data_IF_381772403231
#
_entry.id   IF_381772403231
#
_cell.length_a   1.000
_cell.length_b   1.000
_cell.length_c   1.000
_cell.angle_alpha   90.00
_cell.angle_beta   90.00
_cell.angle_gamma   90.00
#
_symmetry.space_group_name_H-M   'P 1'
#
loop_
_entity.id
_entity.type
_entity.pdbx_description
1 polymer ?
#
# COMPACT_ATOMS: atom_id res chain seq x y z
N UNK A 1 23.24 -2.43 34.75
CA UNK A 1 22.41 -2.25 34.04
C UNK A 1 22.50 -0.37 33.37
N UNK A 2 22.86 -0.22 32.06
CA UNK A 2 22.82 -1.14 31.13
C UNK A 2 23.24 0.13 29.95
N UNK A 3 24.41 -0.15 29.43
CA UNK A 3 25.51 0.78 29.20
C UNK A 3 25.03 0.52 27.64
N UNK A 4 24.33 -0.85 27.10
CA UNK A 4 23.72 -1.39 25.45
C UNK A 4 22.48 -0.76 25.65
N UNK A 5 21.58 -0.11 26.06
CA UNK A 5 20.22 0.79 25.46
C UNK A 5 20.22 1.63 25.04
N UNK A 6 21.53 2.71 25.06
CA UNK A 6 21.71 4.01 24.67
C UNK A 6 21.87 3.88 23.11
N UNK A 7 22.68 2.56 22.48
CA UNK A 7 23.23 2.05 21.62
C UNK A 7 22.21 2.67 20.75
N UNK A 8 20.81 2.07 20.42
CA UNK A 8 19.77 2.25 19.76
C UNK A 8 18.60 3.52 19.68
N UNK A 9 19.05 4.52 20.28
CA UNK A 9 18.58 6.14 20.19
C UNK A 9 19.08 6.60 19.10
N UNK A 10 18.24 6.76 18.05
CA UNK A 10 18.69 7.66 16.83
C UNK A 10 17.62 9.37 17.07
N UNK A 11 18.34 9.99 16.31
CA UNK A 11 17.49 11.37 16.01
C UNK A 11 16.58 11.37 15.63
N UNK A 12 15.05 12.12 15.32
CA UNK A 12 14.42 11.64 14.54
C UNK A 12 14.68 12.85 13.09
N UNK A 13 13.98 12.00 12.09
CA UNK A 13 14.98 12.01 10.73
C UNK A 13 13.77 13.70 10.51
N UNK A 14 12.91 13.97 10.49
CA UNK A 14 11.91 15.17 9.75
C UNK A 14 12.47 16.64 10.47
N UNK A 15 13.56 16.93 11.06
CA UNK A 15 13.49 18.65 11.51
C UNK A 15 13.91 19.00 10.81
N UNK A 16 14.50 18.86 9.52
CA UNK A 16 14.66 19.64 8.26
C UNK A 16 13.76 19.48 7.21
N UNK A 17 12.29 19.10 7.59
CA UNK A 17 11.55 18.98 6.66
C UNK A 17 10.50 20.37 6.97
N UNK A 18 10.26 20.46 5.47
CA UNK A 18 9.06 21.63 5.63
C UNK A 18 7.74 21.29 6.50
N UNK A 19 7.39 22.44 7.38
CA UNK A 19 6.01 22.23 7.81
C UNK A 19 4.96 22.18 7.08
N UNK A 20 4.11 21.55 7.16
CA UNK A 20 2.64 21.26 6.24
C UNK A 20 1.55 22.12 6.49
N UNK A 21 1.83 22.77 7.39
CA UNK A 21 0.64 24.23 7.60
C UNK A 21 -0.96 23.38 8.20
N UNK A 22 -0.81 22.32 8.91
CA UNK A 22 -1.88 21.77 9.22
C UNK A 22 -2.77 21.07 8.52
N UNK A 23 -3.18 21.58 7.12
CA UNK A 23 -4.03 20.96 6.23
C UNK A 23 -3.65 21.29 5.10
N UNK A 24 -2.92 22.11 4.17
CA UNK A 24 -2.39 22.45 2.99
C UNK A 24 -0.90 22.74 3.01
N UNK A 25 0.18 21.96 2.11
CA UNK A 25 1.35 22.11 1.54
C UNK A 25 1.11 22.92 0.35
N UNK A 26 1.49 24.26 0.30
CA UNK A 26 1.57 25.13 -0.74
C UNK A 26 3.24 24.85 -1.70
N UNK A 27 2.82 24.20 -2.97
CA UNK A 27 3.90 23.56 -3.56
C UNK A 27 4.51 24.66 -4.37
N UNK A 28 3.50 25.57 -5.07
CA UNK A 28 3.77 26.67 -5.76
C UNK A 28 2.57 28.28 -5.60
N UNK A 29 3.35 29.29 -5.56
CA UNK A 29 2.28 30.75 -5.34
C UNK A 29 2.55 31.34 -6.79
N UNK A 30 2.29 31.80 -7.73
CA UNK A 30 2.72 32.50 -9.22
C UNK A 30 1.55 32.47 -10.59
N UNK A 31 2.78 33.24 -11.22
CA UNK A 31 1.93 32.64 -12.25
C UNK A 31 1.27 31.48 -12.90
N UNK A 32 0.63 30.84 -13.54
CA UNK A 32 0.05 29.73 -14.30
C UNK A 32 -0.06 29.46 -16.02
N UNK A 33 0.14 28.33 -16.57
CA UNK A 33 -0.19 28.52 -18.18
C UNK A 33 -0.89 26.70 -17.76
N UNK A 34 -2.11 27.05 -18.65
CA UNK A 34 -2.86 25.61 -18.57
C UNK A 34 -2.89 25.79 -20.68
N UNK A 35 -1.99 24.63 -20.86
CA UNK A 35 -1.74 24.24 -22.22
C UNK A 35 -2.93 23.27 -22.79
N UNK A 36 -3.00 22.91 -24.41
CA UNK A 36 -3.42 21.75 -24.56
C UNK A 36 -2.26 20.37 -25.15
N UNK A 37 -2.88 19.38 -25.16
CA UNK A 37 -1.66 18.22 -25.80
C UNK A 37 -0.92 18.93 -26.95
N UNK A 38 -1.10 19.98 -27.61
CA UNK A 38 -0.22 20.29 -28.77
C UNK A 38 0.58 21.46 -28.44
N UNK A 39 1.14 21.87 -26.80
CA UNK A 39 1.18 22.86 -26.03
C UNK A 39 0.77 23.98 -26.15
N UNK A 40 -0.40 24.29 -27.19
CA UNK A 40 -0.81 25.83 -27.42
C UNK A 40 -1.63 26.40 -26.10
N UNK A 41 -1.20 27.57 -25.79
CA UNK A 41 -1.21 28.06 -24.07
C UNK A 41 -2.90 28.61 -24.52
N UNK A 42 -4.27 27.71 -23.80
CA UNK A 42 -5.20 27.95 -23.86
C UNK A 42 -5.42 29.27 -22.07
N UNK A 43 -4.90 29.03 -21.17
CA UNK A 43 -5.32 30.13 -20.53
C UNK A 43 -3.79 30.47 -19.59
N UNK A 44 -3.52 31.69 -19.35
CA UNK A 44 -2.87 32.37 -18.59
C UNK A 44 -3.34 32.70 -17.26
N UNK A 45 -2.83 32.28 -16.08
CA UNK A 45 -3.54 32.83 -14.33
C UNK A 45 -2.31 33.27 -13.92
N UNK A 46 -2.74 34.62 -13.18
CA UNK A 46 -2.23 35.32 -12.46
C UNK A 46 -2.59 35.34 -10.81
N UNK A 47 -2.15 35.11 -10.13
CA UNK A 47 -2.55 35.05 -8.21
C UNK A 47 -2.49 33.27 -8.16
N UNK A 48 -1.39 32.55 -9.16
CA UNK A 48 -1.71 31.20 -9.10
C UNK A 48 -1.41 30.42 -7.80
N UNK A 49 -2.09 29.64 -7.58
CA UNK A 49 -1.63 28.79 -6.35
C UNK A 49 -2.17 27.32 -6.68
N UNK A 50 -1.12 26.38 -6.53
CA UNK A 50 -0.88 24.85 -6.70
C UNK A 50 -0.15 24.28 -5.18
N UNK A 51 -1.95 22.92 -4.39
CA UNK A 51 -1.43 23.05 -3.48
C UNK A 51 -1.88 21.60 -2.96
N UNK A 52 -1.09 20.62 -2.15
CA UNK A 52 -1.88 19.71 -1.95
C UNK A 52 -2.63 20.27 -0.86
N UNK A 53 -3.92 19.76 -0.64
CA UNK A 53 -4.67 19.30 0.80
C UNK A 53 -5.10 18.23 1.16
N UNK A 54 -4.98 17.80 2.18
CA UNK A 54 -5.49 16.66 3.12
C UNK A 54 -7.00 16.16 2.91
N UNK A 55 -7.60 17.60 2.81
CA UNK A 55 -9.10 17.28 3.42
C UNK A 55 -9.56 17.96 2.39
N UNK A 56 -11.00 17.34 1.74
CA UNK A 56 -11.47 16.13 1.90
C UNK A 56 -10.72 14.52 2.17
N UNK A 57 -9.90 14.97 1.02
CA UNK A 57 -9.27 13.47 1.01
C UNK A 57 -8.02 13.87 -0.13
N UNK A 58 -6.53 13.81 -0.20
CA UNK A 58 -5.56 13.91 -0.25
C UNK A 58 -5.71 14.81 -1.64
N UNK A 59 -5.34 15.68 -2.26
CA UNK A 59 -5.47 15.68 -3.61
C UNK A 59 -4.62 17.39 -3.72
N UNK A 60 -4.00 17.19 -5.19
CA UNK A 60 -3.02 18.49 -5.32
C UNK A 60 -4.15 19.53 -6.24
N UNK A 61 -4.66 20.65 -5.40
CA UNK A 61 -5.54 21.84 -6.17
C UNK A 61 -4.71 22.68 -6.90
N UNK A 62 -4.82 23.29 -7.54
CA UNK A 62 -4.12 24.52 -8.04
C UNK A 62 -5.74 25.69 -8.62
N UNK A 63 -5.84 26.73 -8.35
CA UNK A 63 -6.54 27.80 -8.42
C UNK A 63 -5.43 29.16 -9.19
N UNK A 64 -6.57 30.01 -9.87
CA UNK A 64 -5.69 31.37 -10.28
C UNK A 64 -6.96 32.32 -11.12
N UNK A 65 -6.56 33.52 -11.38
CA UNK A 65 -7.51 34.43 -11.85
C UNK A 65 -7.23 34.13 -13.48
N UNK A 66 -7.74 34.23 -14.41
CA UNK A 66 -7.57 34.05 -15.76
C UNK A 66 -7.64 35.90 -16.35
N UNK A 67 -6.27 35.83 -16.96
CA UNK A 67 -5.88 36.78 -17.94
C UNK A 67 -5.96 37.01 -18.87
N UNK A 68 -5.62 35.94 -19.45
CA UNK A 68 -5.84 35.44 -20.79
C UNK A 68 -5.99 34.23 -21.38
N UNK A 69 -6.64 33.93 -22.24
CA UNK A 69 -8.20 33.00 -23.02
C UNK A 69 -9.29 33.49 -22.80
N UNK A 70 -10.04 32.73 -23.84
CA UNK A 70 -11.67 32.51 -24.07
C UNK A 70 -11.67 31.29 -23.49
N UNK A 71 -13.44 31.44 -22.77
CA UNK A 71 -14.11 30.47 -22.43
C UNK A 71 -14.09 29.16 -23.58
N UNK A 72 -13.78 27.85 -23.71
CA UNK A 72 -14.22 26.92 -24.70
C UNK A 72 -14.70 25.98 -23.67
N UNK A 73 -16.06 25.87 -24.72
CA UNK A 73 -17.07 24.92 -23.95
C UNK A 73 -16.63 23.61 -23.46
N UNK A 74 -15.58 23.11 -24.63
CA UNK A 74 -15.43 21.55 -24.49
C UNK A 74 -14.32 21.27 -23.60
N UNK A 75 -13.72 21.86 -22.82
CA UNK A 75 -12.52 21.45 -21.96
C UNK A 75 -12.41 19.83 -21.80
N UNK A 76 -13.56 19.03 -21.44
CA UNK A 76 -14.05 18.00 -20.76
C UNK A 76 -13.30 16.76 -21.76
N UNK A 77 -13.40 17.27 -22.91
CA UNK A 77 -13.18 16.22 -23.74
C UNK A 77 -11.66 16.32 -24.24
N UNK A 78 -11.08 17.19 -23.55
CA UNK A 78 -9.21 17.59 -24.19
C UNK A 78 -8.40 17.14 -23.16
N UNK A 79 -7.26 16.72 -23.33
CA UNK A 79 -6.16 16.60 -22.40
C UNK A 79 -5.24 18.34 -22.31
N UNK A 80 -5.38 18.55 -20.85
CA UNK A 80 -5.14 19.90 -20.84
C UNK A 80 -3.49 19.35 -19.68
N UNK A 81 -2.61 20.52 -19.87
CA UNK A 81 -1.19 19.80 -18.66
C UNK A 81 -1.53 21.21 -17.96
N UNK A 82 -1.06 21.72 -16.89
CA UNK A 82 -0.65 23.06 -16.47
C UNK A 82 1.02 23.14 -16.25
N UNK A 83 1.38 24.31 -16.37
CA UNK A 83 2.94 24.63 -16.44
C UNK A 83 3.20 25.74 -15.58
N UNK A 84 4.31 25.45 -14.80
CA UNK A 84 4.68 26.30 -13.95
C UNK A 84 6.22 26.53 -13.94
N UNK A 85 6.35 27.69 -13.38
CA UNK A 85 8.28 27.32 -13.16
C UNK A 85 8.92 26.20 -12.64
N UNK A 86 9.78 25.67 -13.07
CA UNK A 86 11.04 24.82 -12.47
C UNK A 86 10.33 23.10 -12.18
N UNK A 87 8.96 23.29 -12.84
CA UNK A 87 8.76 21.82 -12.80
C UNK A 87 7.92 21.56 -14.35
N UNK A 88 8.14 19.91 -14.00
CA UNK A 88 7.71 19.19 -15.32
C UNK A 88 5.86 19.67 -15.52
N UNK A 89 5.80 19.38 -16.76
CA UNK A 89 3.84 19.67 -17.22
C UNK A 89 2.79 18.82 -16.69
N UNK A 90 2.26 18.97 -15.62
CA UNK A 90 1.29 18.07 -14.89
C UNK A 90 -0.19 18.39 -15.85
N UNK A 91 -0.40 17.00 -15.97
CA UNK A 91 -1.75 16.54 -16.60
C UNK A 91 -3.15 17.45 -15.40
N UNK A 92 -4.11 17.93 -16.21
CA UNK A 92 -5.08 18.46 -15.19
C UNK A 92 -6.58 17.97 -15.72
N UNK A 93 -7.37 18.22 -14.31
CA UNK A 93 -8.95 17.98 -14.84
C UNK A 93 -9.28 19.58 -13.96
N UNK A 94 -9.98 20.56 -14.90
CA UNK A 94 -10.35 21.65 -14.63
C UNK A 94 -11.98 21.21 -13.98
N UNK A 95 -12.47 22.14 -12.54
CA UNK A 95 -13.72 21.57 -11.90
C UNK A 95 -14.17 22.99 -11.57
N UNK A 96 -13.77 23.80 -11.79
CA UNK A 96 -14.57 25.08 -11.66
C UNK A 96 -14.20 25.96 -12.02
N UNK A 97 -14.95 27.27 -12.74
CA UNK A 97 -15.38 28.55 -13.32
C UNK A 97 -15.65 29.05 -12.15
N UNK A 98 -15.45 30.49 -11.75
CA UNK A 98 -16.29 31.58 -11.32
C UNK A 98 -15.95 32.58 -11.96
N UNK A 99 -17.41 33.00 -12.00
CA UNK A 99 -17.56 34.25 -13.07
C UNK A 99 -18.02 35.58 -12.01
N UNK A 100 -17.77 36.85 -11.66
CA UNK A 100 -17.73 37.71 -10.68
C UNK A 100 -18.04 38.80 -11.83
N UNK A 101 -18.89 39.87 -11.79
CA UNK A 101 -19.06 41.07 -12.32
C UNK A 101 -17.59 41.96 -11.79
N UNK A 102 -17.57 41.93 -10.29
CA UNK A 102 -16.59 42.67 -9.89
C UNK A 102 -15.08 41.87 -9.54
N UNK A 103 -15.06 40.96 -9.44
CA UNK A 103 -13.80 40.08 -9.59
C UNK A 103 -13.11 39.33 -10.43
N UNK A 104 -13.41 38.98 -11.40
CA UNK A 104 -13.03 39.07 -12.80
C UNK A 104 -13.54 37.22 -13.13
N UNK A 105 -13.17 36.54 -14.14
CA UNK A 105 -12.98 34.89 -14.23
C UNK A 105 -11.58 34.38 -13.08
N UNK A 106 -12.38 33.08 -12.80
CA UNK A 106 -11.15 32.42 -12.13
C UNK A 106 -11.29 30.74 -12.31
N UNK A 107 -10.21 30.44 -12.36
CA UNK A 107 -10.32 28.75 -12.97
C UNK A 107 -9.62 28.37 -11.48
N UNK A 108 -10.48 26.93 -11.70
CA UNK A 108 -9.73 25.88 -10.48
C UNK A 108 -10.10 24.52 -10.72
N UNK A 109 -8.92 23.78 -10.18
CA UNK A 109 -9.04 22.42 -10.59
C UNK A 109 -8.24 20.99 -9.95
N UNK A 110 -7.69 19.47 -10.01
CA UNK A 110 -6.88 19.25 -10.12
C UNK A 110 -5.80 18.61 -10.74
N UNK A 111 -4.95 18.37 -10.23
CA UNK A 111 -3.63 17.59 -10.99
C UNK A 111 -3.72 16.59 -11.05
N UNK A 112 -3.65 15.44 -12.01
CA UNK A 112 -3.81 14.20 -11.94
C UNK A 112 -2.87 13.66 -11.69
N UNK A 113 -1.89 12.44 -11.13
CA UNK A 113 -1.16 11.87 -10.76
C UNK A 113 0.38 12.11 -10.33
N UNK A 114 0.89 13.56 -10.60
CA UNK A 114 1.81 13.69 -10.39
C UNK A 114 2.44 15.33 -10.53
N UNK A 115 2.86 16.17 -9.51
CA UNK A 115 3.36 17.38 -10.21
C UNK A 115 5.25 17.57 -9.84
N UNK A 116 5.94 17.63 -10.20
CA UNK A 116 7.76 16.97 -10.14
C UNK A 116 8.07 17.95 -10.73
N UNK A 117 9.53 18.15 -10.32
CA UNK A 117 10.93 19.07 -10.49
C UNK A 117 11.28 18.10 -11.57
N UNK A 118 11.82 18.52 -12.59
CA UNK A 118 12.97 18.02 -13.28
C UNK A 118 14.31 17.24 -12.38
N UNK A 119 14.28 15.86 -12.72
CA UNK A 119 15.21 14.92 -11.95
C UNK A 119 16.84 15.64 -12.13
N UNK A 120 17.25 15.62 -10.76
CA UNK A 120 18.42 16.08 -9.92
C UNK A 120 18.76 14.71 -9.58
N UNK A 121 20.74 14.81 -9.24
CA UNK A 121 21.19 13.52 -8.70
C UNK A 121 20.68 14.08 -6.86
N UNK A 122 20.75 13.21 -6.09
CA UNK A 122 20.28 13.54 -4.51
C UNK A 122 21.07 12.63 -3.84
N UNK A 123 21.65 13.09 -2.49
CA UNK A 123 22.00 12.11 -1.63
C UNK A 123 20.77 11.52 -0.61
N UNK A 124 20.16 11.98 -0.57
CA UNK A 124 19.13 11.79 0.19
C UNK A 124 17.24 11.71 -0.32
N UNK A 125 16.75 11.18 -0.59
CA UNK A 125 15.05 11.10 -0.88
C UNK A 125 14.15 10.82 0.40
N UNK A 126 13.75 12.02 0.93
CA UNK A 126 12.28 12.16 2.12
C UNK A 126 11.40 11.84 1.48
N UNK A 127 10.38 11.06 2.50
CA UNK A 127 8.83 11.17 2.06
C UNK A 127 8.47 11.14 2.80
N UNK A 128 6.67 11.38 3.10
CA UNK A 128 5.88 11.70 3.81
C UNK A 128 5.19 10.68 3.82
N UNK A 129 4.59 9.65 5.26
CA UNK A 129 4.12 8.18 5.35
C UNK A 129 1.97 8.64 5.98
N UNK A 130 1.23 9.29 4.84
CA UNK A 130 -0.23 9.24 5.44
C UNK A 130 -1.28 7.96 6.12
N UNK A 131 -1.15 8.36 7.25
CA UNK A 131 -2.09 7.64 7.87
C UNK A 131 -2.06 5.91 8.33
N UNK A 132 -0.78 5.71 8.64
CA UNK A 132 0.11 4.40 9.18
C UNK A 132 -0.24 4.62 10.17
N UNK A 133 -0.15 3.16 10.78
CA UNK A 133 -0.19 2.48 12.59
C UNK A 133 0.83 3.44 13.20
N UNK A 134 0.38 3.38 14.83
CA UNK A 134 1.09 3.38 15.74
C UNK A 134 2.06 2.28 16.26
N UNK A 135 3.01 2.25 15.35
CA UNK A 135 3.94 1.00 15.07
C UNK A 135 4.67 0.99 16.58
N UNK A 136 4.93 0.37 17.34
CA UNK A 136 6.47 0.29 18.51
C UNK A 136 7.50 -0.15 17.12
N UNK A 137 8.43 0.37 17.45
CA UNK A 137 9.59 0.12 16.68
C UNK A 137 10.63 0.44 17.54
N UNK A 138 12.04 0.55 16.75
CA UNK A 138 13.60 1.08 17.50
C UNK A 138 13.27 2.65 17.86
N UNK A 139 14.07 3.32 19.22
CA UNK A 139 13.99 3.93 19.92
C UNK A 139 14.39 5.18 18.72
N UNK A 140 13.39 6.42 19.13
CA UNK A 140 13.91 7.71 18.43
C UNK A 140 13.51 8.64 19.57
N UNK A 141 14.72 10.10 19.38
CA UNK A 141 14.90 10.87 20.41
C UNK A 141 14.58 12.45 19.62
N UNK A 142 14.00 13.13 20.04
CA UNK A 142 13.54 14.51 19.92
C UNK A 142 13.25 15.45 20.22
N UNK A 143 14.00 16.62 20.51
CA UNK A 143 13.90 17.34 21.79
C UNK A 143 14.04 16.74 22.86
N UNK A 144 13.45 17.21 23.81
CA UNK A 144 14.07 16.45 25.29
C UNK A 144 12.68 15.05 25.55
N UNK A 145 12.36 14.38 24.04
CA UNK A 145 11.52 13.28 24.10
C UNK A 145 12.20 12.45 24.20
N UNK A 146 12.27 10.72 24.04
CA UNK A 146 12.38 9.80 23.88
C UNK A 146 11.05 8.64 23.55
N UNK A 147 11.31 8.25 22.70
CA UNK A 147 9.72 7.25 22.20
C UNK A 147 10.12 6.14 21.01
N UNK A 148 9.34 4.94 20.93
CA UNK A 148 10.07 3.78 19.85
C UNK A 148 8.66 4.40 19.03
N UNK A 149 9.42 4.06 17.68
CA UNK A 149 8.27 4.04 16.58
C UNK A 149 9.48 4.47 15.11
N UNK A 150 10.69 3.86 15.15
CA UNK A 150 11.67 3.73 14.11
C UNK A 150 11.75 2.04 13.06
N UNK A 151 11.69 2.04 12.39
CA UNK A 151 11.46 0.42 11.35
C UNK A 151 12.62 0.95 10.00
N UNK A 152 13.45 0.27 9.67
CA UNK A 152 14.42 0.51 9.31
C UNK A 152 14.64 -1.04 8.03
N UNK A 153 14.11 -0.35 6.77
CA UNK A 153 14.25 -1.40 6.06
C UNK A 153 15.47 -1.89 4.78
N UNK A 154 16.10 -2.71 4.29
CA UNK A 154 17.28 -2.85 3.48
C UNK A 154 16.48 -3.62 2.49
N UNK A 155 17.27 -3.08 1.18
CA UNK A 155 17.51 -3.66 -0.10
C UNK A 155 18.31 -3.41 -0.99
N UNK A 156 19.43 -4.85 -1.15
CA UNK A 156 20.85 -4.25 -1.84
C UNK A 156 21.68 -3.17 -1.33
N UNK A 157 21.70 -2.28 -2.24
CA UNK A 157 22.68 -0.81 -1.68
C UNK A 157 21.76 0.57 -1.19
N UNK A 158 20.24 -0.08 -0.75
CA UNK A 158 19.54 0.56 -0.48
C UNK A 158 19.46 0.52 1.37
N UNK A 159 19.02 1.49 1.94
CA UNK A 159 18.86 1.68 3.35
C UNK A 159 17.09 2.41 3.20
N UNK A 160 16.00 2.15 3.85
CA UNK A 160 14.68 2.71 4.06
C UNK A 160 14.65 3.03 5.44
N UNK A 161 14.31 4.24 6.19
CA UNK A 161 14.11 4.43 7.19
C UNK A 161 13.26 5.10 7.84
N UNK A 162 12.31 4.75 8.51
CA UNK A 162 11.04 5.30 8.79
C UNK A 162 10.71 5.67 10.45
N UNK A 163 10.67 6.62 10.60
CA UNK A 163 10.34 7.24 11.57
C UNK A 163 8.92 8.03 12.28
N UNK A 164 8.28 7.57 13.20
CA UNK A 164 6.78 8.28 13.69
C UNK A 164 7.19 9.51 13.98
N UNK A 165 6.09 10.14 13.76
CA UNK A 165 6.25 11.46 14.32
C UNK A 165 6.57 12.10 15.64
N UNK A 166 6.97 13.04 15.99
CA UNK A 166 6.98 13.15 17.99
C UNK A 166 5.86 13.39 18.57
N UNK A 167 4.76 13.92 18.18
CA UNK A 167 3.45 14.10 18.51
C UNK A 167 2.86 12.81 17.64
N UNK A 168 2.77 11.88 17.83
CA UNK A 168 2.25 10.60 17.32
C UNK A 168 0.68 10.73 17.97
N UNK A 169 0.48 10.48 19.53
CA UNK A 169 -0.42 10.77 20.55
C UNK A 169 -1.40 11.46 19.76
N UNK A 170 -1.05 12.75 19.60
CA UNK A 170 -2.17 13.97 19.43
C UNK A 170 -3.04 13.26 17.86
N UNK A 171 -1.93 13.19 17.25
CA UNK A 171 -2.16 12.36 15.31
C UNK A 171 -2.99 11.79 15.40
N UNK A 172 -2.94 10.41 16.54
CA UNK A 172 -3.56 9.31 16.25
C UNK A 172 -4.88 9.76 16.79
N UNK A 173 -4.79 9.97 18.35
CA UNK A 173 -6.38 11.02 19.08
C UNK A 173 -7.48 11.64 17.94
N UNK A 174 -6.47 13.05 16.53
CA UNK A 174 -7.41 13.43 16.05
C UNK A 174 -8.02 12.52 14.76
N UNK A 175 -6.77 11.46 14.47
CA UNK A 175 -7.17 10.21 13.23
C UNK A 175 -8.43 9.60 13.78
N UNK A 176 -8.05 9.08 15.19
CA UNK A 176 -9.45 8.27 15.95
C UNK A 176 -10.83 9.50 15.77
N UNK A 177 -10.90 10.37 15.99
CA UNK A 177 -11.94 11.31 16.22
C UNK A 177 -12.54 11.67 14.94
N UNK A 178 -11.21 11.75 13.64
CA UNK A 178 -12.23 12.25 12.16
C UNK A 178 -12.10 11.37 11.76
N UNK A 179 -11.64 10.07 11.46
CA UNK A 179 -11.14 9.22 10.21
C UNK A 179 -10.79 10.11 9.10
N UNK A 180 -9.98 10.88 9.31
CA UNK A 180 -9.30 11.65 7.97
C UNK A 180 -7.99 11.41 7.74
N UNK A 181 -7.14 12.48 7.30
CA UNK A 181 -5.49 12.56 6.88
C UNK A 181 -4.81 12.85 7.20
N UNK A 182 -3.68 12.48 7.81
CA UNK A 182 -2.59 12.93 8.88
C UNK A 182 -1.22 12.36 8.61
N UNK A 183 0.14 13.00 8.51
CA UNK A 183 1.12 12.40 8.01
C UNK A 183 1.23 11.77 9.63
N UNK A 184 1.71 10.60 9.78
CA UNK A 184 1.57 9.51 10.69
C UNK A 184 3.52 9.43 10.53
N UNK A 185 4.07 9.36 10.17
CA UNK A 185 5.46 9.18 10.03
C UNK A 185 6.16 9.83 8.62
N UNK A 186 7.26 10.10 8.38
CA UNK A 186 8.66 10.61 7.93
C UNK A 186 9.36 9.85 7.64
N UNK A 187 9.37 9.08 6.01
CA UNK A 187 10.84 8.13 5.88
C UNK A 187 12.15 8.75 5.15
N UNK A 188 13.01 8.73 4.76
CA UNK A 188 14.30 8.58 3.95
C UNK A 188 14.54 7.57 3.33
N UNK A 189 14.78 7.52 2.08
CA UNK A 189 16.19 6.29 1.09
C UNK A 189 17.03 6.97 0.89
N UNK A 190 18.25 6.24 1.13
CA UNK A 190 19.54 6.49 1.06
C UNK A 190 20.04 5.21 0.40
N UNK A 191 21.60 5.63 0.01
CA UNK A 191 22.51 4.43 -0.32
C UNK A 191 23.30 4.37 0.54
N UNK A 192 23.47 3.50 0.56
CA UNK A 192 24.87 2.57 1.60
C UNK A 192 25.64 2.97 1.27
N UNK A 193 26.38 3.03 0.24
CA UNK A 193 27.40 3.22 -0.92
C UNK A 193 27.88 5.15 -0.48
N UNK A 194 26.65 5.60 -0.29
CA UNK A 194 26.75 7.47 0.06
C UNK A 194 26.96 7.79 -1.94
N UNK A 195 26.71 7.12 -2.44
CA UNK A 195 26.71 8.13 -3.87
C UNK A 195 25.31 9.03 -4.50
N UNK A 196 25.52 9.46 -4.76
CA UNK A 196 24.38 10.62 -5.04
C UNK A 196 23.54 9.62 -6.39
N UNK A 197 22.29 9.73 -6.46
CA UNK A 197 21.22 8.36 -7.21
C UNK A 197 20.12 9.60 -7.56
N UNK A 198 19.65 9.38 -8.77
CA UNK A 198 17.78 10.08 -9.38
C UNK A 198 17.07 9.17 -8.45
N UNK A 199 16.09 10.34 -8.29
CA UNK A 199 14.63 9.66 -7.53
C UNK A 199 14.18 8.86 -8.37
N UNK A 200 14.41 8.49 -9.49
CA UNK A 200 13.81 7.45 -10.13
C UNK A 200 14.37 6.05 -9.91
N UNK A 201 16.00 6.29 -9.40
CA UNK A 201 16.53 4.92 -9.35
C UNK A 201 16.13 4.42 -8.33
N UNK A 202 15.18 5.10 -7.18
CA UNK A 202 14.33 4.50 -6.04
C UNK A 202 12.70 4.60 -6.23
N UNK A 203 12.13 4.88 -7.06
CA UNK A 203 10.76 4.79 -7.55
C UNK A 203 10.42 3.02 -7.18
N UNK A 204 11.14 2.01 -7.57
CA UNK A 204 10.55 0.58 -7.11
C UNK A 204 10.04 0.64 -5.63
N UNK A 205 11.45 0.98 -4.94
CA UNK A 205 11.21 1.24 -3.44
C UNK A 205 9.80 1.64 -3.04
N UNK A 206 9.87 2.87 -3.23
CA UNK A 206 8.39 3.85 -2.95
C UNK A 206 6.99 2.87 -3.11
N UNK A 207 6.83 2.10 -4.29
CA UNK A 207 6.28 1.37 -5.01
C UNK A 207 6.02 0.51 -4.41
N UNK A 208 7.17 -0.37 -3.82
CA UNK A 208 7.19 -1.66 -3.06
C UNK A 208 6.67 -1.20 -1.42
N UNK A 209 6.99 -0.09 -0.92
CA UNK A 209 6.65 0.68 0.38
C UNK A 209 5.49 1.04 0.15
N UNK A 210 4.68 1.29 -0.74
CA UNK A 210 3.25 1.67 -0.51
C UNK A 210 2.53 0.53 -0.75
N UNK A 211 2.83 -0.21 -1.55
CA UNK A 211 2.01 -2.05 -1.33
C UNK A 211 2.32 -2.76 -0.23
N UNK A 212 3.21 -2.63 0.56
CA UNK A 212 3.66 -3.51 1.54
C UNK A 212 3.03 -2.71 3.07
N UNK A 213 2.79 -1.21 3.05
CA UNK A 213 2.66 -0.94 4.35
C UNK A 213 0.92 -0.83 4.20
N UNK A 214 -0.07 -0.82 3.04
CA UNK A 214 -1.30 -1.07 2.70
C UNK A 214 -1.60 -2.70 3.10
N UNK A 215 -0.53 -3.45 2.30
CA UNK A 215 -1.00 -4.82 2.63
C UNK A 215 -1.44 -5.16 4.40
N UNK A 216 -0.11 -4.81 5.02
CA UNK A 216 0.43 -4.78 6.40
C UNK A 216 -1.50 -4.14 7.19
N UNK A 217 -1.59 -2.93 6.71
CA UNK A 217 -3.09 -2.51 7.28
C UNK A 217 -4.25 -3.06 6.68
N UNK A 218 -3.81 -3.38 5.37
CA UNK A 218 -5.20 -3.67 5.16
C UNK A 218 -6.24 -2.37 4.37
N UNK A 219 -5.87 -1.17 4.33
CA UNK A 219 -6.18 -0.10 3.59
C UNK A 219 -5.10 0.38 2.73
N UNK A 220 -5.20 1.67 1.72
CA UNK A 220 -4.22 2.32 1.60
C UNK A 220 -3.76 3.16 2.02
N UNK A 221 -2.39 3.05 2.38
CA UNK A 221 -1.46 3.97 3.12
C UNK A 221 -0.57 5.22 1.75
N UNK A 222 -0.43 6.35 2.30
CA UNK A 222 -0.48 7.47 1.38
C UNK A 222 0.97 7.78 1.55
N UNK A 223 1.45 8.08 0.10
CA UNK A 223 3.49 8.46 0.14
C UNK A 223 3.32 9.89 -0.86
N UNK A 224 2.74 10.31 -0.92
CA UNK A 224 2.07 11.55 -1.52
C UNK A 224 3.38 12.16 -2.06
N UNK A 225 3.84 12.75 -0.88
CA UNK A 225 5.34 13.81 -1.12
C UNK A 225 6.47 13.56 -0.94
N UNK A 226 7.54 13.67 -1.92
CA UNK A 226 8.64 13.67 -1.94
C UNK A 226 9.80 14.75 -1.82
N UNK A 227 10.75 14.71 -1.08
CA UNK A 227 11.36 15.56 -1.06
C UNK A 227 13.25 15.03 -1.38
N UNK A 228 13.59 15.49 -2.47
CA UNK A 228 14.92 15.39 -2.54
C UNK A 228 16.27 16.25 -2.26
N UNK A 229 17.00 15.90 -1.65
CA UNK A 229 18.06 16.43 -0.79
C UNK A 229 19.20 16.41 -1.65
N UNK A 230 20.43 17.50 -1.98
CA UNK A 230 21.48 17.33 -1.99
C UNK A 230 22.59 18.74 -1.01
N UNK A 231 23.18 18.19 -0.62
CA UNK A 231 24.50 18.88 0.47
C UNK A 231 23.13 19.86 1.71
N UNK A 232 22.43 18.54 1.89
CA UNK A 232 21.35 19.53 2.83
C UNK A 232 20.38 20.71 2.78
N UNK A 233 20.20 20.36 0.57
CA UNK A 233 19.27 21.69 0.50
C UNK A 233 18.46 20.71 -0.65
N UNK A 234 16.51 20.68 0.01
CA UNK A 234 15.73 20.78 -0.91
C UNK A 234 15.96 20.72 -2.62
N UNK A 235 16.73 20.34 -3.33
CA UNK A 235 16.72 20.42 -5.05
C UNK A 235 16.11 19.52 -5.80
N UNK A 236 14.79 18.65 -5.30
CA UNK A 236 13.88 18.09 -6.33
C UNK A 236 13.03 18.10 -5.03
N UNK A 237 11.36 17.70 -6.16
CA UNK A 237 10.33 17.80 -5.12
C UNK A 237 9.39 16.90 -6.21
N UNK A 238 8.70 16.15 -5.36
CA UNK A 238 6.96 15.81 -6.22
C UNK A 238 6.00 15.05 -5.27
N UNK A 239 4.75 15.69 -5.98
CA UNK A 239 3.81 15.51 -5.25
C UNK A 239 2.89 14.39 -5.87
N UNK A 240 2.58 13.30 -5.67
CA UNK A 240 1.54 12.30 -6.43
C UNK A 240 0.33 12.30 -5.72
N UNK A 241 -0.84 11.64 -6.42
CA UNK A 241 -2.21 11.83 -6.81
C UNK A 241 -2.11 10.27 -6.33
N UNK A 242 -2.03 10.04 -5.24
CA UNK A 242 -2.11 8.45 -5.25
C UNK A 242 -3.52 8.00 -4.51
N UNK A 243 -3.87 6.83 -4.21
CA UNK A 243 -5.12 6.72 -3.77
C UNK A 243 -4.90 6.14 -2.43
N UNK A 244 -5.47 6.88 -1.03
CA UNK A 244 -5.19 6.89 0.13
C UNK A 244 -6.38 6.36 0.84
N UNK A 245 -6.80 5.51 1.66
CA UNK A 245 -7.70 5.29 2.30
C UNK A 245 -7.77 6.10 3.84
N UNK A 246 -9.16 6.59 3.86
CA UNK A 246 -9.27 7.04 5.32
C UNK A 246 -9.02 6.17 7.01
N UNK A 247 -8.89 7.20 7.27
CA UNK A 247 -7.95 6.40 8.73
C UNK A 247 -9.02 5.48 9.60
N UNK A 248 -8.92 4.61 9.98
CA UNK A 248 -9.66 3.19 10.82
C UNK A 248 -8.60 3.13 12.13
N UNK A 249 -9.21 2.35 12.94
CA UNK A 249 -8.30 1.74 13.76
C UNK A 249 -7.87 0.26 13.05
N UNK A 250 -8.62 0.16 11.61
CA UNK A 250 -7.91 -0.98 11.31
C UNK A 250 -8.77 -2.53 11.09
N UNK A 251 -9.12 -3.04 10.08
CA UNK A 251 -9.52 -4.48 10.57
C UNK A 251 -8.15 -5.54 10.83
N UNK A 252 -8.44 -6.73 11.67
CA UNK A 252 -7.20 -7.24 12.07
C UNK A 252 -6.71 -8.10 10.69
N UNK A 253 -5.16 -7.81 10.63
CA UNK A 253 -4.37 -8.41 9.50
C UNK A 253 -3.53 -9.46 9.93
N UNK A 254 -2.63 -9.93 8.94
CA UNK A 254 -1.82 -10.45 9.34
C UNK A 254 -0.40 -10.19 10.05
N UNK A 255 -0.64 -8.50 9.86
CA UNK A 255 1.10 -8.04 10.64
C UNK A 255 0.23 -7.25 11.95
N UNK A 256 1.59 -7.71 12.94
CA UNK A 256 1.18 -7.20 14.63
C UNK A 256 2.22 -5.44 14.21
N UNK A 257 1.75 -4.72 14.64
CA UNK A 257 2.12 -2.99 15.06
C UNK A 257 3.05 -2.96 16.55
N UNK A 258 2.94 -4.69 16.34
CA UNK A 258 3.85 -4.48 18.22
C UNK A 258 5.34 -5.40 17.45
N UNK A 259 5.16 -6.14 16.18
CA UNK A 259 6.30 -6.83 15.27
C UNK A 259 6.61 -5.67 14.58
N UNK A 260 7.03 -4.48 14.11
CA UNK A 260 7.59 -4.00 13.21
C UNK A 260 8.58 -4.66 12.25
N UNK A 261 9.50 -5.62 13.14
CA UNK A 261 10.48 -6.60 12.75
C UNK A 261 9.59 -7.60 11.21
N UNK A 262 8.38 -7.90 11.49
CA UNK A 262 8.20 -8.51 10.10
C UNK A 262 8.02 -7.81 8.80
N UNK A 263 8.25 -5.95 8.96
CA UNK A 263 8.13 -5.68 7.84
C UNK A 263 9.79 -5.68 7.09
N UNK A 264 10.95 -5.69 7.87
CA UNK A 264 11.84 -5.89 7.83
C UNK A 264 12.42 -7.05 6.95
N UNK A 265 11.66 -8.27 7.41
CA UNK A 265 11.85 -9.89 6.74
C UNK A 265 11.16 -9.62 5.27
N UNK A 266 9.89 -9.23 5.10
CA UNK A 266 9.20 -9.40 3.98
C UNK A 266 9.73 -8.52 2.97
N UNK A 267 10.35 -7.02 3.15
CA UNK A 267 10.32 -6.24 2.39
C UNK A 267 11.15 -6.50 1.34
N UNK A 268 12.00 -6.94 1.29
CA UNK A 268 13.20 -7.92 0.26
C UNK A 268 12.54 -8.95 -0.66
N UNK A 269 11.42 -9.51 0.25
CA UNK A 269 10.80 -10.63 -0.48
C UNK A 269 9.66 -9.80 -1.27
N UNK A 270 9.22 -9.14 -0.89
CA UNK A 270 7.84 -8.00 -1.42
C UNK A 270 8.93 -7.35 -2.90
N UNK A 271 9.94 -6.75 -2.83
CA UNK A 271 10.64 -5.77 -3.78
C UNK A 271 10.71 -7.43 -5.28
N UNK A 272 11.13 -8.17 -4.68
CA UNK A 272 11.52 -9.33 -5.35
C UNK A 272 10.36 -10.18 -6.23
N UNK A 273 9.52 -10.18 -5.70
CA UNK A 273 8.16 -10.79 -6.24
C UNK A 273 7.35 -9.47 -7.52
N UNK A 274 7.44 -8.27 -6.90
CA UNK A 274 7.23 -6.96 -7.64
C UNK A 274 7.84 -6.96 -8.70
N UNK A 275 9.12 -7.37 -8.85
CA UNK A 275 9.87 -7.54 -10.53
C UNK A 275 9.92 -8.61 -10.60
N UNK A 276 9.26 -9.47 -10.44
CA UNK A 276 8.99 -11.02 -11.18
C UNK A 276 8.13 -10.61 -12.46
N UNK A 277 8.80 -11.07 -13.69
CA UNK A 277 8.25 -10.58 -14.90
C UNK A 277 6.50 -11.33 -15.04
N UNK A 278 6.36 -12.24 -14.33
CA UNK A 278 5.40 -13.28 -14.71
C UNK A 278 4.05 -12.68 -13.20
N UNK A 279 4.86 -12.60 -12.08
CA UNK A 279 4.48 -12.55 -11.17
C UNK A 279 3.72 -10.72 -10.53
N UNK A 280 4.94 -9.75 -11.41
CA UNK A 280 4.38 -8.58 -10.71
C UNK A 280 3.03 -7.81 -10.70
N UNK A 281 2.31 -7.96 -12.23
CA UNK A 281 1.08 -7.25 -12.17
C UNK A 281 0.30 -8.29 -11.25
N UNK A 282 0.25 -9.41 -11.49
CA UNK A 282 -0.99 -10.22 -11.00
C UNK A 282 -0.80 -9.77 -9.39
N UNK A 283 0.01 -9.92 -8.80
CA UNK A 283 0.49 -9.91 -7.19
C UNK A 283 -0.01 -8.45 -6.93
N UNK A 284 -0.04 -7.12 -7.68
CA UNK A 284 -1.26 -5.97 -7.64
C UNK A 284 -2.09 -5.96 -7.20
N UNK A 285 -2.41 -6.86 -8.78
CA UNK A 285 -4.56 -7.44 -8.57
C UNK A 285 -4.70 -7.96 -7.14
N UNK A 286 -4.01 -8.95 -7.45
CA UNK A 286 -4.32 -9.69 -5.42
C UNK A 286 -4.13 -8.90 -4.38
N UNK A 287 -3.53 -7.85 -4.27
CA UNK A 287 -3.47 -7.06 -3.37
C UNK A 287 -4.36 -6.13 -3.07
N UNK A 288 -4.69 -5.25 -3.95
CA UNK A 288 -5.51 -4.55 -4.33
C UNK A 288 -6.81 -5.01 -3.98
N UNK A 289 -7.51 -6.59 -4.72
CA UNK A 289 -8.63 -7.38 -4.05
C UNK A 289 -8.49 -7.17 -2.64
N UNK A 290 -7.15 -7.86 -2.15
CA UNK A 290 -7.21 -8.17 -0.23
C UNK A 290 -7.83 -6.97 0.40
N UNK A 291 -7.14 -5.53 -0.20
CA UNK A 291 -7.40 -4.54 0.42
C UNK A 291 -9.02 -3.99 0.32
N UNK A 292 -9.48 -4.14 -0.70
CA UNK A 292 -11.20 -3.77 -0.98
C UNK A 292 -12.01 -4.86 -0.37
N UNK A 293 -11.48 -6.39 -0.48
CA UNK A 293 -11.80 -7.29 0.71
C UNK A 293 -11.87 -6.42 2.05
N UNK A 294 -10.62 -5.90 2.42
CA UNK A 294 -10.93 -5.22 3.85
C UNK A 294 -11.96 -3.95 4.13
N UNK A 295 -11.75 -3.38 3.12
CA UNK A 295 -12.68 -1.46 2.97
C UNK A 295 -14.34 -2.19 2.91
N UNK A 296 -14.47 -3.17 2.59
CA UNK A 296 -15.73 -3.68 1.91
C UNK A 296 -16.84 -3.27 3.08
N UNK A 297 -18.23 -3.03 2.31
CA UNK A 297 -19.12 -2.73 3.58
C UNK A 297 -20.28 -3.48 3.99
N UNK A 298 -19.65 -4.74 2.53
CA UNK A 298 -20.86 -5.75 3.00
C UNK A 298 -19.89 -7.14 2.96
N UNK A 299 -20.47 -7.74 4.03
CA UNK A 299 -19.99 -9.28 3.75
C UNK A 299 -19.51 -9.95 2.74
N UNK A 300 -20.87 -9.82 1.54
CA UNK A 300 -20.70 -10.58 0.30
C UNK A 300 -19.57 -9.76 -0.51
N UNK A 301 -19.39 -8.27 -0.57
CA UNK A 301 -18.41 -8.19 -1.31
C UNK A 301 -16.96 -8.41 -0.97
N UNK A 302 -16.54 -8.89 0.33
CA UNK A 302 -15.43 -9.57 0.51
C UNK A 302 -15.59 -11.21 0.13
N UNK A 303 -16.49 -11.97 -0.32
CA UNK A 303 -16.60 -13.19 -0.36
C UNK A 303 -16.11 -13.54 -2.14
N UNK A 304 -16.72 -12.50 -2.72
CA UNK A 304 -16.26 -12.05 -3.90
C UNK A 304 -14.55 -11.39 -4.42
N UNK A 305 -14.37 -10.59 -3.62
CA UNK A 305 -13.11 -10.26 -3.57
C UNK A 305 -11.83 -11.05 -3.17
N UNK A 306 -12.53 -12.02 -2.07
CA UNK A 306 -11.04 -12.64 -1.20
C UNK A 306 -11.07 -14.15 -2.45
N UNK A 307 -12.46 -14.71 -3.44
CA UNK A 307 -12.38 -15.73 -4.12
C UNK A 307 -11.81 -15.36 -5.51
N UNK A 308 -11.79 -14.28 -6.29
CA UNK A 308 -11.03 -13.94 -6.62
C UNK A 308 -10.17 -13.93 -7.22
N UNK A 309 -9.04 -13.24 -5.92
CA UNK A 309 -7.45 -13.19 -5.62
C UNK A 309 -7.14 -14.53 -5.49
N UNK A 310 -7.77 -15.61 -4.52
CA UNK A 310 -7.51 -17.09 -4.72
C UNK A 310 -7.46 -17.45 -5.88
N UNK A 311 -8.48 -17.33 -6.85
CA UNK A 311 -8.95 -17.95 -7.98
C UNK A 311 -7.65 -17.83 -8.96
N UNK A 312 -7.35 -16.42 -9.14
CA UNK A 312 -6.52 -15.85 -9.80
C UNK A 312 -4.69 -16.19 -9.52
N UNK A 313 -4.47 -16.23 -8.36
CA UNK A 313 -3.51 -16.85 -7.58
C UNK A 313 -2.97 -18.37 -8.29
N UNK A 314 -3.59 -19.20 -7.95
CA UNK A 314 -4.19 -20.48 -8.95
C UNK A 314 -4.25 -20.74 -9.94
N UNK A 315 -4.63 -19.87 -10.63
CA UNK A 315 -4.30 -19.62 -12.15
C UNK A 315 -3.15 -20.12 -12.72
N UNK A 316 -2.68 -18.52 -12.38
CA UNK A 316 -1.13 -18.42 -12.76
C UNK A 316 -0.34 -19.30 -12.12
N UNK A 317 -0.40 -19.65 -11.24
CA UNK A 317 0.67 -20.96 -10.20
C UNK A 317 0.81 -21.90 -11.12
N UNK A 318 -0.84 -22.70 -11.37
CA UNK A 318 -0.97 -24.07 -12.34
C UNK A 318 -0.84 -23.76 -13.44
N UNK A 319 -0.76 -22.74 -14.29
CA UNK A 319 -1.41 -22.99 -15.58
C UNK A 319 -0.22 -21.70 -16.63
N UNK A 320 0.59 -20.98 -15.24
CA UNK A 320 1.80 -20.20 -16.14
C UNK A 320 2.88 -20.41 -15.31
N UNK A 321 3.20 -20.73 -13.92
CA UNK A 321 4.38 -20.86 -13.58
C UNK A 321 4.87 -22.20 -13.77
N UNK A 322 3.94 -23.48 -13.17
CA UNK A 322 4.54 -24.82 -12.87
C UNK A 322 3.95 -25.48 -14.22
N UNK A 323 2.84 -24.59 -15.12
CA UNK A 323 2.38 -25.37 -16.62
C UNK A 323 1.74 -27.07 -16.09
N UNK A 324 1.45 -27.27 -14.78
CA UNK A 324 0.98 -28.34 -14.41
C UNK A 324 -0.69 -28.75 -15.08
N UNK A 325 -1.32 -27.74 -14.92
CA UNK A 325 -2.91 -28.32 -15.79
C UNK A 325 -2.98 -26.91 -16.78
N UNK A 326 -3.69 -27.40 -17.79
CA UNK A 326 -4.07 -26.73 -19.30
C UNK A 326 -4.98 -25.67 -18.40
N UNK A 327 -5.02 -24.71 -19.16
CA UNK A 327 -5.88 -23.73 -19.34
C UNK A 327 -7.68 -24.17 -19.09
N UNK A 328 -7.40 -25.05 -20.26
CA UNK A 328 -8.55 -25.87 -20.71
C UNK A 328 -9.36 -26.79 -19.29
N UNK A 329 -8.59 -26.95 -18.20
CA UNK A 329 -8.49 -28.03 -17.79
C UNK A 329 -9.10 -27.31 -16.45
N UNK A 330 -7.98 -26.31 -16.31
CA UNK A 330 -8.25 -25.44 -15.02
C UNK A 330 -9.24 -24.66 -14.86
N UNK A 331 -10.06 -24.09 -16.43
CA UNK A 331 -11.46 -23.85 -15.99
C UNK A 331 -12.72 -25.06 -16.02
N UNK A 332 -12.53 -25.95 -16.39
CA UNK A 332 -13.56 -26.90 -15.82
C UNK A 332 -13.25 -27.68 -14.26
N UNK A 333 -12.89 -26.86 -13.21
CA UNK A 333 -12.57 -27.13 -12.03
C UNK A 333 -13.71 -26.68 -11.23
N UNK A 334 -14.15 -27.74 -10.22
CA UNK A 334 -14.90 -26.74 -9.29
C UNK A 334 -14.22 -25.36 -9.03
N UNK A 335 -15.18 -24.29 -8.41
CA UNK A 335 -14.02 -23.18 -7.68
C UNK A 335 -13.78 -23.53 -6.36
N UNK A 336 -14.11 -24.27 -5.54
CA UNK A 336 -13.92 -24.93 -4.17
C UNK A 336 -12.61 -25.74 -4.52
N UNK A 337 -12.30 -26.63 -5.71
CA UNK A 337 -11.24 -27.24 -5.52
C UNK A 337 -9.86 -26.54 -6.62
N UNK A 338 -10.57 -24.98 -7.12
CA UNK A 338 -9.11 -24.40 -7.29
C UNK A 338 -8.33 -23.79 -6.38
N UNK A 339 -9.45 -23.78 -5.01
CA UNK A 339 -8.83 -22.77 -3.93
C UNK A 339 -7.76 -24.25 -3.05
N UNK A 340 -8.91 -25.09 -3.18
CA UNK A 340 -8.22 -26.40 -2.39
C UNK A 340 -6.78 -27.14 -2.72
N UNK A 341 -6.51 -26.65 -4.52
CA UNK A 341 -5.60 -27.09 -5.08
C UNK A 341 -4.42 -26.28 -4.57
N UNK A 342 -4.60 -24.98 -4.46
CA UNK A 342 -3.70 -23.96 -4.01
C UNK A 342 -3.87 -23.62 -2.71
N UNK A 343 -4.06 -24.15 -2.09
CA UNK A 343 -3.88 -24.20 -0.24
C UNK A 343 -3.40 -25.35 0.43
N UNK A 344 -3.12 -26.15 -0.56
CA UNK A 344 -2.45 -27.76 -0.20
C UNK A 344 -1.24 -27.57 -1.12
N UNK A 345 -1.02 -27.10 -2.48
CA UNK A 345 0.44 -26.80 -2.44
C UNK A 345 1.22 -25.44 -1.61
N UNK A 346 0.20 -25.17 -1.09
CA UNK A 346 1.15 -23.78 -0.23
C UNK A 346 1.03 -24.56 1.00
N UNK A 347 0.37 -25.52 1.58
CA UNK A 347 0.57 -26.86 2.74
C UNK A 347 -0.13 -25.47 3.78
N UNK A 348 -1.23 -25.15 3.53
CA UNK A 348 -2.13 -24.13 4.28
C UNK A 348 -3.35 -25.11 4.65
N UNK A 349 -4.02 -25.14 5.89
CA UNK A 349 -4.87 -26.08 6.34
C UNK A 349 -6.67 -25.81 5.68
N UNK A 350 -6.71 -26.74 5.24
CA UNK A 350 -7.80 -26.48 4.43
C UNK A 350 -9.51 -26.70 5.60
N UNK A 351 -9.19 -27.29 6.64
CA UNK A 351 -10.16 -27.67 7.76
C UNK A 351 -10.60 -27.04 8.48
N UNK A 352 -12.17 -26.91 8.56
CA UNK A 352 -12.81 -26.12 9.33
C UNK A 352 -12.35 -25.72 11.04
N UNK A 353 -11.81 -24.85 11.28
CA UNK A 353 -10.89 -24.60 12.56
C UNK A 353 -12.44 -24.84 13.66
N UNK A 354 -13.43 -24.49 12.95
CA UNK A 354 -14.64 -24.15 14.14
C UNK A 354 -15.66 -24.42 13.54
N UNK A 355 -16.80 -24.71 15.11
CA UNK A 355 -18.20 -25.74 14.77
C UNK A 355 -18.80 -24.55 13.84
N UNK A 356 -19.69 -25.44 12.50
CA UNK A 356 -20.51 -25.08 11.78
C UNK A 356 -21.77 -26.10 11.68
N UNK A 357 -22.78 -25.61 11.71
CA UNK A 357 -24.12 -25.59 11.44
C UNK A 357 -24.98 -24.97 9.87
N UNK A 358 -25.41 -26.24 9.00
CA UNK A 358 -25.34 -27.28 9.15
C UNK A 358 -24.05 -27.48 8.70
N UNK A 359 -23.02 -28.46 8.96
CA UNK A 359 -21.83 -29.37 8.50
C UNK A 359 -21.11 -28.87 7.07
N UNK A 360 -20.32 -28.88 7.19
CA UNK A 360 -19.58 -28.92 5.69
C UNK A 360 -18.11 -29.49 5.42
N UNK A 361 -17.65 -29.96 4.55
CA UNK A 361 -16.14 -30.81 4.07
C UNK A 361 -15.43 -30.04 4.72
N UNK A 362 -14.89 -28.86 4.14
CA UNK A 362 -14.00 -27.93 4.46
C UNK A 362 -13.89 -26.73 4.01
N UNK A 363 -13.54 -25.47 4.52
CA UNK A 363 -12.89 -24.48 4.58
C UNK A 363 -13.22 -24.40 3.27
N UNK A 364 -12.74 -24.65 1.93
CA UNK A 364 -12.68 -24.22 0.73
C UNK A 364 -14.32 -24.58 0.23
N UNK A 365 -14.80 -25.30 0.58
CA UNK A 365 -16.18 -26.01 0.36
C UNK A 365 -17.73 -25.08 0.61
N UNK A 366 -16.86 -24.58 2.15
CA UNK A 366 -17.90 -23.88 2.72
C UNK A 366 -17.86 -22.06 1.98
N UNK A 367 -16.88 -21.96 1.76
CA UNK A 367 -16.41 -20.73 1.64
C UNK A 367 -16.93 -20.12 0.12
N UNK A 368 -16.84 -21.13 -0.80
CA UNK A 368 -17.36 -21.17 -2.36
C UNK A 368 -18.89 -21.33 -2.20
N UNK A 369 -19.66 -22.16 -1.67
CA UNK A 369 -20.61 -22.17 -1.52
C UNK A 369 -21.52 -21.17 -1.24
N UNK A 370 -21.00 -20.31 -0.17
CA UNK A 370 -21.54 -19.14 0.35
C UNK A 370 -21.33 -18.18 -0.80
N UNK A 371 -20.07 -18.20 -1.22
CA UNK A 371 -19.88 -16.67 -2.58
C UNK A 371 -20.79 -17.32 -4.15
N UNK A 372 -20.92 -18.45 -4.35
CA UNK A 372 -21.85 -18.71 -4.96
C UNK A 372 -23.48 -18.69 -4.80
N UNK A 373 -23.36 -18.87 -3.52
CA UNK A 373 -25.53 -18.63 -3.33
C UNK A 373 -25.27 -16.64 -3.24
N UNK A 374 -24.07 -15.96 -3.28
CA UNK A 374 -24.09 -14.55 -3.96
C UNK A 374 -24.17 -14.15 -5.08
N UNK A 375 -23.64 -14.62 -5.93
CA UNK A 375 -23.75 -14.76 -7.08
C UNK A 375 -24.50 -15.12 -8.39
N UNK A 376 -25.05 -16.36 -8.18
CA UNK A 376 -26.25 -17.27 -8.44
C UNK A 376 -27.51 -17.31 -7.60
N UNK A 377 -28.58 -16.48 -7.92
CA UNK A 377 -29.53 -16.57 -7.08
C UNK A 377 -30.73 -18.08 -6.90
N UNK A 378 -29.91 -18.91 -6.83
CA UNK A 378 -30.29 -20.16 -6.61
C UNK A 378 -30.70 -20.79 -5.22
N UNK A 379 -31.54 -20.72 -4.54
CA UNK A 379 -31.56 -21.60 -3.64
C UNK A 379 -30.67 -22.40 -3.06
N UNK A 380 -29.72 -22.04 -2.35
CA UNK A 380 -28.95 -22.84 -1.71
C UNK A 380 -29.21 -23.29 0.20
N UNK A 381 -30.70 -23.94 0.46
CA UNK A 381 -31.06 -24.46 1.58
C UNK A 381 -30.06 -24.65 2.72
N UNK A 382 -29.25 -24.84 2.45
CA UNK A 382 -27.87 -25.48 3.15
C UNK A 382 -27.34 -23.93 3.33
N UNK A 383 -26.96 -23.33 2.89
CA UNK A 383 -26.59 -22.08 2.67
C UNK A 383 -27.45 -20.92 3.47
N UNK A 384 -28.51 -21.10 3.15
CA UNK A 384 -30.16 -19.86 4.02
C UNK A 384 -29.86 -20.54 5.33
N UNK A 385 -29.30 -22.10 5.90
CA UNK A 385 -29.51 -22.05 6.94
C UNK A 385 -28.40 -21.56 7.99
N UNK A 386 -27.30 -21.28 7.17
CA UNK A 386 -26.06 -20.61 8.34
C UNK A 386 -26.79 -19.17 8.62
N UNK A 387 -26.28 -19.08 9.70
CA UNK A 387 -26.30 -17.83 10.89
C UNK A 387 -25.87 -17.00 9.95
N UNK A 388 -26.12 -15.77 11.00
CA UNK A 388 -25.08 -14.66 10.71
C UNK A 388 -23.50 -14.93 11.18
N UNK A 389 -23.62 -14.99 12.27
CA UNK A 389 -22.15 -15.69 12.69
C UNK A 389 -21.41 -16.53 12.38
N UNK A 390 -22.00 -17.61 11.55
CA UNK A 390 -21.47 -18.87 10.83
C UNK A 390 -21.09 -18.36 9.69
N UNK A 391 -21.58 -17.24 8.89
CA UNK A 391 -20.85 -16.34 7.91
C UNK A 391 -20.18 -15.45 8.27
N UNK A 392 -19.94 -15.02 9.17
CA UNK A 392 -19.22 -14.43 9.82
C UNK A 392 -17.38 -15.03 9.70
N UNK A 393 -17.45 -16.26 10.76
CA UNK A 393 -16.47 -17.26 10.88
C UNK A 393 -15.98 -17.31 9.24
N UNK A 394 -17.02 -18.21 8.26
CA UNK A 394 -16.52 -18.06 6.95
C UNK A 394 -16.12 -17.11 5.98
N UNK A 395 -15.69 -15.75 6.79
CA UNK A 395 -15.50 -15.04 5.67
C UNK A 395 -14.21 -14.37 6.76
N UNK A 396 -14.24 -14.83 8.25
CA UNK A 396 -12.40 -14.77 8.66
C UNK A 396 -11.54 -15.76 7.65
N UNK A 397 -11.88 -17.12 7.42
CA UNK A 397 -11.37 -18.04 6.98
C UNK A 397 -10.62 -17.79 5.66
N UNK A 398 -11.79 -17.32 4.92
CA UNK A 398 -11.24 -17.07 3.29
C UNK A 398 -10.13 -16.08 3.63
N UNK A 399 -10.63 -14.73 4.49
CA UNK A 399 -9.54 -13.70 4.53
C UNK A 399 -8.10 -14.25 4.91
N UNK A 400 -8.06 -14.83 5.74
CA UNK A 400 -6.80 -15.78 6.38
C UNK A 400 -6.18 -16.61 5.31
N UNK A 401 -7.16 -17.49 4.34
CA UNK A 401 -6.11 -18.12 3.49
C UNK A 401 -5.59 -16.80 2.40
N UNK A 402 -6.54 -16.06 1.73
CA UNK A 402 -6.19 -15.22 1.06
C UNK A 402 -4.61 -14.49 1.77
N UNK A 403 -4.25 -14.12 2.96
CA UNK A 403 -3.29 -13.48 3.80
C UNK A 403 -2.27 -14.26 3.60
N UNK A 404 -2.40 -15.84 4.26
CA UNK A 404 -1.53 -17.06 4.00
C UNK A 404 -1.26 -17.23 2.70
N UNK A 405 -2.07 -17.16 1.55
CA UNK A 405 -1.19 -17.27 0.24
C UNK A 405 -0.37 -16.16 -0.51
N UNK A 406 -0.84 -15.16 0.28
CA UNK A 406 0.07 -13.63 -0.44
C UNK A 406 1.41 -13.69 0.13
N UNK A 407 1.74 -14.40 1.91
CA UNK A 407 2.69 -14.67 2.45
C UNK A 407 3.19 -15.75 1.90
N UNK A 408 2.57 -16.73 1.58
CA UNK A 408 3.69 -17.71 1.06
C UNK A 408 4.24 -17.69 -0.54
N UNK A 409 2.94 -16.98 -1.38
CA UNK A 409 3.47 -16.49 -2.77
C UNK A 409 5.11 -15.33 -3.11
N UNK A 410 5.12 -14.29 -1.75
CA UNK A 410 6.47 -13.81 -1.80
C UNK A 410 7.25 -14.73 -0.82
N UNK A 411 7.27 -15.96 -0.52
CA UNK A 411 8.04 -16.68 -0.31
C UNK A 411 8.39 -16.58 1.64
N UNK A 412 7.93 -16.09 1.99
CA UNK A 412 7.42 -15.34 3.77
C UNK A 412 7.75 -16.66 4.57
N UNK A 413 8.66 -16.52 5.13
CA UNK A 413 9.01 -17.83 6.34
C UNK A 413 9.12 -16.96 8.00
N UNK A 414 8.43 -16.88 8.71
CA UNK A 414 8.62 -16.20 9.59
C UNK A 414 6.80 -15.92 10.59
N UNK A 415 6.62 -14.96 11.38
CA UNK A 415 5.45 -15.13 12.23
C UNK A 415 4.82 -14.22 11.57
N UNK A 416 2.89 -14.38 11.64
CA UNK A 416 2.01 -13.77 11.62
C UNK A 416 1.15 -13.49 12.48
N UNK A 417 -0.35 -12.65 12.41
CA UNK A 417 -1.28 -12.39 13.48
C UNK A 417 -2.40 -13.26 12.73
N UNK A 418 -2.51 -14.53 13.72
CA UNK A 418 -3.48 -15.28 13.04
C UNK A 418 -5.06 -14.92 13.18
N UNK A 419 -5.48 -14.06 12.45
CA UNK A 419 -6.95 -13.85 12.53
C UNK A 419 -7.98 -14.90 12.85
N UNK A 420 -8.32 -16.15 12.89
CA UNK A 420 -8.99 -16.39 13.10
C UNK A 420 -9.16 -17.35 14.79
N UNK A 421 -7.88 -16.67 15.55
CA UNK A 421 -8.23 -16.40 17.13
C UNK A 421 -9.53 -15.25 17.16
N UNK A 422 -9.60 -14.41 16.92
CA UNK A 422 -10.78 -13.73 16.43
C UNK A 422 -11.97 -14.67 17.22
N UNK A 423 -12.25 -15.34 16.36
CA UNK A 423 -13.60 -16.48 16.41
C UNK A 423 -13.39 -17.01 18.09
N UNK A 424 -12.59 -17.54 18.58
CA UNK A 424 -13.05 -18.14 19.82
C UNK A 424 -12.40 -16.79 21.08
N UNK A 425 -12.43 -15.59 20.81
CA UNK A 425 -11.64 -14.70 21.73
C UNK A 425 -10.44 -14.63 21.89
N UNK A 426 -9.48 -15.28 21.56
CA UNK A 426 -7.84 -15.54 22.27
C UNK A 426 -6.99 -14.22 21.15
N UNK A 427 -7.70 -13.65 20.33
CA UNK A 427 -6.91 -12.64 19.97
C UNK A 427 -6.59 -11.58 21.05
N UNK A 428 -5.46 -11.07 21.46
CA UNK A 428 -4.64 -9.63 21.57
C UNK A 428 -3.75 -9.62 21.59
N UNK A 429 -3.08 -7.66 21.29
CA UNK A 429 -2.67 -7.09 20.54
C UNK A 429 -0.97 -7.85 21.37
N UNK A 430 -0.49 -8.33 20.08
CA UNK A 430 0.93 -8.67 19.77
C UNK A 430 1.18 -10.49 19.36
N UNK A 431 -0.34 -10.91 19.56
CA UNK A 431 -0.25 -11.95 19.55
C UNK A 431 0.20 -12.96 18.14
N UNK A 432 1.21 -13.26 17.74
CA UNK A 432 1.84 -14.13 16.47
C UNK A 432 2.32 -15.50 16.56
N UNK A 433 2.03 -16.34 15.77
CA UNK A 433 2.25 -17.38 15.52
C UNK A 433 3.14 -17.47 14.29
N UNK A 434 4.17 -18.75 14.09
CA UNK A 434 4.43 -19.32 12.90
C UNK A 434 3.60 -19.64 11.64
N UNK A 435 4.40 -18.87 10.64
CA UNK A 435 2.88 -19.51 9.24
C UNK A 435 2.87 -21.23 9.23
N UNK A 436 2.26 -21.27 8.44
CA UNK A 436 1.88 -23.02 8.56
C UNK A 436 3.46 -24.21 7.84
N UNK A 437 3.91 -23.51 6.46
CA UNK A 437 4.97 -23.53 6.36
C UNK A 437 6.31 -23.61 6.64
N UNK A 438 6.69 -23.03 8.35
CA UNK A 438 7.46 -22.52 8.84
C UNK A 438 8.34 -23.79 8.58
N UNK A 439 9.81 -22.72 8.29
CA UNK A 439 11.14 -23.91 8.64
C UNK A 439 12.29 -23.54 9.46
N UNK A 440 12.80 -23.85 10.15
CA UNK A 440 13.89 -23.46 10.81
C UNK A 440 14.97 -23.02 10.03
N UNK A 441 15.45 -21.83 10.17
CA UNK A 441 16.60 -21.00 9.70
C UNK A 441 17.46 -21.98 9.54
N UNK A 442 18.21 -23.10 10.39
CA UNK A 442 19.11 -23.95 10.13
C UNK A 442 19.34 -24.89 9.10
N UNK A 443 17.98 -25.42 8.37
CA UNK A 443 17.67 -26.15 7.11
C UNK A 443 17.47 -25.25 6.05
N UNK A 444 17.35 -24.04 5.88
CA UNK A 444 17.19 -23.20 4.84
C UNK A 444 18.73 -22.66 4.38
N UNK A 445 19.44 -22.29 5.08
CA UNK A 445 20.93 -22.29 4.46
C UNK A 445 21.66 -23.46 4.34
N UNK A 446 20.92 -24.89 4.28
CA UNK A 446 21.71 -25.66 3.58
C UNK A 446 21.10 -25.93 2.00
N UNK A 447 19.59 -25.41 1.61
CA UNK A 447 18.50 -26.02 0.59
C UNK A 447 19.50 -24.64 -0.14
N UNK A 448 19.36 -23.34 0.32
CA UNK A 448 20.08 -22.10 -0.60
C UNK A 448 21.53 -22.70 -1.44
N UNK A 449 22.42 -23.10 -0.63
CA UNK A 449 24.03 -23.34 -0.90
C UNK A 449 23.23 -24.73 -1.54
N UNK A 450 22.98 -25.78 -1.51
CA UNK A 450 22.90 -26.93 -2.83
C UNK A 450 22.16 -26.37 -4.06
N UNK A 451 21.23 -25.38 -3.99
CA UNK A 451 20.88 -24.81 -5.57
C UNK A 451 21.63 -24.11 -6.09
N UNK A 452 22.45 -23.57 -5.49
CA UNK A 452 23.50 -22.60 -5.96
C UNK A 452 24.35 -23.76 -6.49
N UNK A 453 24.54 -24.39 -5.90
CA UNK A 453 25.73 -25.04 -5.89
C UNK A 453 25.39 -26.03 -7.47
N UNK A 454 23.85 -26.43 -7.73
CA UNK A 454 23.64 -27.41 -8.77
C UNK A 454 23.70 -26.31 -9.79
N UNK A 455 23.10 -24.97 -9.81
CA UNK A 455 23.26 -24.08 -10.94
C UNK A 455 24.70 -23.57 -11.22
N UNK A 456 25.94 -23.54 -10.68
CA UNK A 456 26.89 -23.62 -10.75
C UNK A 456 27.83 -24.78 -11.93
N UNK A 457 26.80 -25.96 -11.64
CA UNK A 457 27.48 -26.86 -11.76
C UNK A 457 26.90 -27.45 -13.55
N UNK A 458 25.66 -27.01 -13.83
CA UNK A 458 24.97 -26.80 -14.58
C UNK A 458 26.05 -25.65 -16.02
N UNK A 459 26.75 -24.87 -15.12
CA UNK A 459 27.01 -23.73 -16.38
C UNK A 459 29.11 -23.75 -16.97
N UNK A 460 29.19 -24.89 -16.33
CA UNK A 460 30.26 -25.40 -16.78
C UNK A 460 30.66 -26.21 -17.58
#
# INVERSE_FOLDING_TARGET
>A
MNYDLLKEIDEYLGENLPSLKGKKFVIYNGDLEIRDKDKNTLYTLNNGSVYLSLLPKPKIYFKGDIVKGKLKKDLDSQELYLYLPDFNPAKILVTGFKFSSNDGMSLSGIITNAIEKSEQEIDRLYFYILNFDDTFGRGIRHENKLYSGRITLNYDIWEIIIDKRPNHKFIYDWLKNTSLYEITHVGVIERTDKQPFKPLDAEFLLNALFWLLSFARGRYIGIDILLGFRDEVCIWESIQDLRVSNWDEGKITWFSKQHPEMLEKIFPLFINKLRDPLWGEHLLMALEWYIDSLEANIMEETFIWVSSALELISWIRFTQEEFIISKDKYDKLYESDKIRLLLHDFGIPIKIPFNISPGYEDGPYLFTEIRNSIVHPVKKEKVNALSFDDRWKAHELGLWYLELTILRLLGYNGYYVNRLKSIDHSLWEGNIEKVPWYKDDEMSNKFYSLNYETQQRERN
#
